data_IF_101168599794
#
_entry.id   IF_101168599794
#
_cell.length_a   1.000
_cell.length_b   1.000
_cell.length_c   1.000
_cell.angle_alpha   90.00
_cell.angle_beta   90.00
_cell.angle_gamma   90.00
#
_symmetry.space_group_name_H-M   'P 1'
#
loop_
_entity.id
_entity.type
_entity.pdbx_description
1 polymer ?
#
# COMPACT_ATOMS: atom_id res chain seq x y z
N UNK A 1 14.71 -97.59 22.18
CA UNK A 1 14.26 -96.96 20.81
C UNK A 1 12.70 -97.22 20.74
N UNK A 2 12.57 -95.82 20.52
CA UNK A 2 12.48 -94.79 19.37
C UNK A 2 12.27 -92.84 20.17
N UNK A 3 13.32 -92.24 20.18
CA UNK A 3 12.66 -90.99 20.21
C UNK A 3 11.83 -90.50 19.80
N UNK A 4 11.19 -89.56 20.90
CA UNK A 4 10.09 -88.48 20.12
C UNK A 4 10.68 -87.05 20.32
N UNK A 5 10.55 -86.08 19.27
CA UNK A 5 11.38 -84.82 19.14
C UNK A 5 10.55 -83.69 19.79
N UNK A 6 11.45 -82.64 20.88
CA UNK A 6 10.89 -81.55 21.28
C UNK A 6 11.00 -80.55 20.08
N UNK A 7 9.85 -80.01 20.15
CA UNK A 7 9.52 -78.74 18.89
C UNK A 7 9.54 -77.48 20.18
N UNK A 8 10.91 -76.58 19.71
CA UNK A 8 11.15 -75.37 20.80
C UNK A 8 10.00 -74.26 19.52
N UNK A 9 9.37 -73.67 20.04
CA UNK A 9 8.68 -72.52 19.51
C UNK A 9 9.26 -71.17 20.42
N UNK A 10 10.13 -70.63 18.94
CA UNK A 10 11.04 -69.59 19.53
C UNK A 10 9.72 -68.73 18.85
N UNK A 11 9.11 -67.82 19.70
CA UNK A 11 8.23 -66.62 19.58
C UNK A 11 9.63 -65.57 20.00
N UNK A 12 9.77 -65.13 18.49
CA UNK A 12 10.88 -63.62 18.92
C UNK A 12 10.21 -62.90 17.61
N UNK A 13 10.25 -61.68 18.54
CA UNK A 13 10.50 -60.35 17.72
C UNK A 13 9.15 -59.03 17.12
N UNK A 14 7.93 -59.37 17.37
CA UNK A 14 6.77 -58.58 16.57
C UNK A 14 7.05 -57.09 17.59
N UNK A 15 7.13 -56.58 19.00
CA UNK A 15 6.92 -55.39 19.60
C UNK A 15 8.32 -54.79 19.88
N UNK A 16 9.42 -55.08 19.49
CA UNK A 16 10.64 -54.16 18.73
C UNK A 16 10.59 -53.34 17.71
N UNK A 17 10.24 -54.24 16.53
CA UNK A 17 10.05 -53.33 15.88
C UNK A 17 8.90 -52.43 15.57
N UNK A 18 7.85 -52.14 16.04
CA UNK A 18 6.81 -51.28 15.92
C UNK A 18 7.53 -49.80 17.07
N UNK A 19 8.11 -50.41 17.73
CA UNK A 19 8.58 -49.36 18.49
C UNK A 19 9.50 -48.37 17.71
N UNK A 20 11.15 -48.94 17.02
CA UNK A 20 11.42 -48.78 16.01
C UNK A 20 10.71 -48.07 14.92
N UNK A 21 9.99 -48.62 14.82
CA UNK A 21 9.37 -47.61 13.52
C UNK A 21 8.38 -46.01 13.84
N UNK A 22 8.10 -45.87 15.27
CA UNK A 22 7.66 -44.91 16.10
C UNK A 22 8.64 -43.91 16.34
N UNK A 23 9.56 -44.28 17.03
CA UNK A 23 10.73 -43.22 17.17
C UNK A 23 11.44 -42.85 15.78
N UNK A 24 11.54 -43.37 14.78
CA UNK A 24 11.47 -43.02 13.13
C UNK A 24 10.90 -41.91 12.81
N UNK A 25 9.41 -42.31 12.66
CA UNK A 25 8.28 -41.38 12.38
C UNK A 25 8.25 -40.05 13.47
N UNK A 26 8.07 -39.97 14.61
CA UNK A 26 8.50 -39.27 15.59
C UNK A 26 9.99 -38.46 15.04
N UNK A 27 11.24 -38.46 15.08
CA UNK A 27 12.31 -37.91 14.57
C UNK A 27 11.99 -37.30 14.13
N UNK A 28 11.47 -37.89 12.40
CA UNK A 28 11.34 -37.18 11.32
C UNK A 28 10.72 -36.04 11.30
N UNK A 29 9.39 -36.05 12.24
CA UNK A 29 8.35 -35.10 12.21
C UNK A 29 8.91 -33.70 13.01
N UNK A 30 9.85 -34.59 13.99
CA UNK A 30 10.60 -32.89 14.83
C UNK A 30 11.46 -32.26 14.16
N UNK A 31 11.96 -33.16 13.28
CA UNK A 31 12.99 -32.43 11.94
C UNK A 31 12.18 -31.48 10.87
N UNK A 32 11.45 -32.09 10.78
CA UNK A 32 10.29 -31.65 9.67
C UNK A 32 9.58 -30.06 10.91
N UNK A 33 9.26 -29.86 11.78
CA UNK A 33 9.04 -29.01 12.39
C UNK A 33 9.77 -27.72 12.74
N UNK A 34 10.95 -28.33 13.00
CA UNK A 34 12.46 -27.50 13.28
C UNK A 34 12.76 -26.35 12.22
N UNK A 35 12.35 -27.12 10.90
CA UNK A 35 13.04 -26.59 9.53
C UNK A 35 11.52 -25.85 9.12
N UNK A 36 10.67 -25.92 9.77
CA UNK A 36 9.06 -25.25 9.00
C UNK A 36 8.95 -24.00 9.77
N UNK A 37 9.91 -24.01 11.24
CA UNK A 37 9.84 -22.98 12.11
C UNK A 37 11.31 -21.54 11.75
N UNK A 38 12.07 -22.44 11.09
CA UNK A 38 13.16 -21.87 10.74
C UNK A 38 13.00 -20.96 9.33
N UNK A 39 12.24 -21.52 8.55
CA UNK A 39 11.44 -21.01 7.35
C UNK A 39 10.30 -19.83 7.89
N UNK A 40 9.91 -19.98 8.87
CA UNK A 40 9.15 -18.81 9.00
C UNK A 40 9.91 -17.49 9.62
N UNK A 41 10.93 -18.23 10.28
CA UNK A 41 11.84 -16.71 10.89
C UNK A 41 12.55 -16.14 9.64
N UNK A 42 12.97 -16.88 8.89
CA UNK A 42 13.11 -16.03 7.34
C UNK A 42 12.61 -15.32 7.13
N UNK A 43 11.55 -15.88 6.30
CA UNK A 43 10.19 -15.20 5.75
C UNK A 43 9.73 -13.82 6.68
N UNK A 44 9.78 -14.03 7.67
CA UNK A 44 9.95 -12.82 9.05
C UNK A 44 10.65 -11.91 8.68
N UNK A 45 11.84 -12.42 9.02
CA UNK A 45 13.36 -11.27 8.70
C UNK A 45 12.68 -10.57 7.06
N UNK A 46 12.46 -11.16 6.39
CA UNK A 46 12.56 -10.80 4.95
C UNK A 46 11.59 -10.19 4.82
N UNK A 47 10.39 -10.03 5.52
CA UNK A 47 8.90 -9.13 5.38
C UNK A 47 9.64 -7.91 6.15
N UNK A 48 9.83 -7.97 7.01
CA UNK A 48 10.47 -6.88 8.35
C UNK A 48 11.73 -6.16 7.08
N UNK A 49 12.24 -6.83 6.34
CA UNK A 49 13.74 -5.94 5.76
C UNK A 49 13.05 -5.04 4.61
N UNK A 50 11.97 -6.03 3.52
CA UNK A 50 10.45 -5.39 2.49
C UNK A 50 10.12 -3.95 3.66
N UNK A 51 9.71 -4.20 4.40
CA UNK A 51 8.65 -3.50 5.34
C UNK A 51 9.87 -1.79 5.13
N UNK A 52 11.18 -2.26 5.98
CA UNK A 52 12.24 -1.12 5.91
C UNK A 52 12.52 -0.41 4.86
N UNK A 53 12.64 -1.48 3.96
CA UNK A 53 13.39 -0.70 2.23
C UNK A 53 12.10 0.14 1.87
N UNK A 54 10.72 -0.30 2.41
CA UNK A 54 9.56 0.47 1.64
C UNK A 54 9.26 1.66 2.47
N UNK A 55 9.51 1.87 3.71
CA UNK A 55 9.53 2.69 4.76
C UNK A 55 10.48 3.95 4.88
N UNK A 56 11.66 3.67 4.06
CA UNK A 56 12.84 4.22 3.93
C UNK A 56 12.41 4.75 2.31
N UNK A 57 12.11 4.00 1.33
CA UNK A 57 11.42 4.60 -0.28
C UNK A 57 10.87 5.69 0.14
N UNK A 58 9.66 5.61 1.20
CA UNK A 58 8.41 6.34 1.51
C UNK A 58 9.25 8.12 1.74
N UNK A 59 10.04 7.83 2.76
CA UNK A 59 10.65 8.96 3.50
C UNK A 59 11.45 10.00 2.90
N UNK A 60 12.27 8.68 1.66
CA UNK A 60 12.62 9.92 0.81
C UNK A 60 11.28 10.23 -0.59
N UNK A 61 10.55 9.93 -0.77
CA UNK A 61 9.35 10.29 -1.55
C UNK A 61 9.13 11.66 -0.77
N UNK A 62 9.05 11.15 0.54
CA UNK A 62 8.53 12.35 1.20
C UNK A 62 9.08 14.13 1.31
N UNK A 63 10.65 13.85 1.22
CA UNK A 63 11.45 14.48 1.24
C UNK A 63 11.87 15.39 -0.09
N UNK A 64 11.82 14.58 -0.95
CA UNK A 64 11.54 15.00 -2.42
C UNK A 64 9.93 15.85 -2.79
N UNK A 65 9.21 15.22 -2.48
CA UNK A 65 7.39 15.84 -2.41
C UNK A 65 7.25 16.92 -2.08
N UNK A 66 8.05 17.50 -0.99
CA UNK A 66 8.00 18.94 -0.07
C UNK A 66 8.26 20.04 -0.97
N UNK A 67 9.69 20.23 -1.39
CA UNK A 67 10.43 20.91 -2.81
C UNK A 67 9.84 21.14 -3.58
N UNK A 68 8.64 19.77 -3.94
CA UNK A 68 7.96 20.02 -5.30
C UNK A 68 6.92 20.16 -5.00
N UNK A 69 6.20 20.52 -4.03
CA UNK A 69 4.95 21.38 -3.39
C UNK A 69 5.17 22.68 -3.57
N UNK A 70 6.47 23.24 -2.88
CA UNK A 70 6.59 24.63 -3.18
C UNK A 70 7.09 25.18 -4.42
N UNK A 71 7.50 24.10 -4.99
CA UNK A 71 7.79 24.62 -6.46
C UNK A 71 6.43 24.73 -7.36
N UNK A 72 5.72 23.50 -7.23
CA UNK A 72 3.95 23.91 -7.99
C UNK A 72 3.31 25.24 -7.75
N UNK A 73 3.32 25.94 -6.22
CA UNK A 73 2.73 26.64 -5.53
C UNK A 73 3.23 27.81 -6.20
N UNK A 74 5.02 28.10 -6.33
CA UNK A 74 5.32 29.40 -7.30
C UNK A 74 4.87 29.21 -8.98
N UNK A 75 4.97 27.98 -9.57
CA UNK A 75 4.07 27.82 -10.72
C UNK A 75 3.17 28.33 -10.47
N UNK A 76 2.15 28.60 -9.96
CA UNK A 76 0.58 28.15 -9.46
C UNK A 76 0.82 30.22 -9.42
N UNK A 77 1.28 30.57 -8.40
CA UNK A 77 1.25 32.15 -8.39
C UNK A 77 1.63 32.67 -9.70
N UNK A 78 2.82 32.02 -10.68
CA UNK A 78 3.00 32.71 -12.19
C UNK A 78 2.18 32.52 -13.27
N UNK A 79 1.35 31.89 -13.05
CA UNK A 79 0.18 31.13 -13.85
C UNK A 79 -0.82 32.49 -13.74
N UNK A 80 -1.62 32.22 -12.50
CA UNK A 80 -2.53 33.30 -12.13
C UNK A 80 -2.42 34.60 -11.91
N UNK A 81 -1.02 34.82 -12.40
CA UNK A 81 -0.29 36.63 -12.73
C UNK A 81 -0.27 36.37 -14.38
N UNK A 82 0.26 35.79 -14.99
CA UNK A 82 0.30 35.47 -16.77
C UNK A 82 -1.10 35.57 -17.35
N UNK A 83 -2.09 35.17 -16.74
CA UNK A 83 -3.26 35.33 -17.30
C UNK A 83 -4.73 36.08 -16.96
N UNK A 84 -3.89 37.07 -16.26
CA UNK A 84 -4.51 38.51 -16.35
C UNK A 84 -4.05 39.68 -17.35
N UNK A 85 -3.05 38.97 -18.67
CA UNK A 85 -2.06 40.10 -19.10
C UNK A 85 -2.21 39.23 -20.41
N UNK A 86 -2.92 38.41 -20.92
CA UNK A 86 -2.63 37.92 -22.47
C UNK A 86 -4.66 37.92 -22.93
N UNK A 87 -3.74 37.97 -24.38
CA UNK A 87 -5.05 37.12 -25.19
C UNK A 87 -5.65 35.73 -25.05
N UNK A 88 -7.19 36.12 -25.36
CA UNK A 88 -8.36 35.13 -25.07
C UNK A 88 -7.66 33.40 -25.47
N UNK A 89 -6.89 33.40 -26.35
CA UNK A 89 -6.13 31.64 -26.48
C UNK A 89 -5.19 31.59 -25.43
N UNK A 90 -4.31 32.75 -25.37
CA UNK A 90 -2.97 32.22 -23.82
C UNK A 90 -4.04 31.77 -22.90
N UNK A 91 -4.95 33.06 -22.64
CA UNK A 91 -5.55 32.67 -20.91
C UNK A 91 -6.32 31.29 -21.43
N UNK A 92 -7.05 30.48 -22.16
CA UNK A 92 -7.29 29.62 -22.33
C UNK A 92 -6.01 28.19 -21.77
N UNK A 93 -4.77 28.54 -22.40
CA UNK A 93 -3.88 27.23 -22.45
C UNK A 93 -3.44 27.62 -21.10
N UNK A 94 -3.38 28.86 -20.36
CA UNK A 94 -3.07 29.05 -19.26
C UNK A 94 -3.92 28.52 -18.02
N UNK A 95 -5.10 28.75 -18.37
CA UNK A 95 -6.01 27.54 -17.43
C UNK A 95 -6.39 26.75 -17.22
N UNK A 96 -5.89 25.90 -18.87
CA UNK A 96 -5.59 24.49 -19.01
C UNK A 96 -4.55 23.93 -17.94
N UNK A 97 -3.40 24.93 -17.72
CA UNK A 97 -2.16 24.41 -17.12
C UNK A 97 -2.51 24.58 -15.64
N UNK A 98 -2.94 25.78 -15.20
CA UNK A 98 -3.43 25.86 -13.92
C UNK A 98 -4.57 24.76 -13.37
N UNK A 99 -5.39 24.47 -13.84
CA UNK A 99 -6.34 22.68 -13.79
C UNK A 99 -5.08 22.05 -13.66
N UNK A 100 -4.66 21.33 -14.15
CA UNK A 100 -3.41 20.68 -14.32
C UNK A 100 -2.70 20.45 -12.99
N UNK A 101 -1.86 21.71 -12.51
CA UNK A 101 -1.77 22.14 -11.29
C UNK A 101 -2.18 21.68 -10.04
N UNK A 102 -3.49 22.26 -10.12
CA UNK A 102 -4.13 22.01 -8.99
C UNK A 102 -4.24 20.81 -8.78
N UNK A 103 -4.97 19.71 -10.10
CA UNK A 103 -4.92 18.29 -9.36
C UNK A 103 -3.61 17.63 -9.44
N UNK A 104 -2.52 18.20 -9.61
CA UNK A 104 -1.19 17.50 -9.12
C UNK A 104 -1.24 17.76 -7.95
N UNK A 105 -1.41 19.11 -7.67
CA UNK A 105 -1.15 19.39 -6.05
C UNK A 105 -2.43 18.56 -4.76
N UNK A 106 -3.38 18.37 -5.22
CA UNK A 106 -4.08 17.40 -4.61
C UNK A 106 -3.71 15.95 -4.82
N UNK A 107 -2.96 15.13 -6.18
CA UNK A 107 -2.46 13.98 -6.04
C UNK A 107 -1.13 14.22 -4.91
N UNK A 108 -0.23 15.11 -4.61
CA UNK A 108 0.57 14.75 -3.95
C UNK A 108 -0.21 15.39 -2.34
N UNK A 109 -0.67 15.51 -2.04
CA UNK A 109 -1.33 15.47 -0.73
C UNK A 109 -2.01 14.36 -0.66
N UNK A 110 -2.70 13.90 -1.36
CA UNK A 110 -3.00 12.29 -1.05
C UNK A 110 -1.69 11.36 -0.86
N UNK A 111 -0.79 11.75 -1.95
CA UNK A 111 0.31 10.77 -1.40
C UNK A 111 1.40 11.16 0.24
N UNK A 112 1.44 12.51 -0.11
CA UNK A 112 1.51 12.86 1.82
C UNK A 112 1.00 12.47 3.02
N UNK A 113 -0.68 11.88 2.80
CA UNK A 113 -1.76 11.34 3.59
C UNK A 113 -0.81 10.15 3.91
N UNK A 114 -1.19 9.39 2.59
CA UNK A 114 -0.54 8.26 2.10
C UNK A 114 0.73 7.80 3.27
N UNK A 115 1.77 8.37 3.02
CA UNK A 115 2.81 8.19 3.46
C UNK A 115 2.73 8.29 5.03
N UNK A 116 1.80 9.25 6.00
CA UNK A 116 1.66 9.34 7.20
C UNK A 116 0.90 7.97 7.87
N UNK A 117 0.04 7.37 6.77
CA UNK A 117 -0.59 6.43 6.78
C UNK A 117 0.92 5.15 7.45
N UNK A 118 1.52 5.20 6.38
CA UNK A 118 2.76 3.84 6.24
C UNK A 118 3.35 4.11 7.44
N UNK A 119 3.63 5.47 8.06
CA UNK A 119 4.77 5.71 8.97
C UNK A 119 3.79 5.55 10.61
N UNK A 120 2.21 5.16 10.27
CA UNK A 120 1.84 4.82 11.63
C UNK A 120 1.14 5.66 12.12
N UNK A 121 1.04 7.15 11.46
CA UNK A 121 0.37 7.98 11.75
C UNK A 121 -0.75 8.50 11.21
N UNK A 122 -1.84 7.29 11.74
CA UNK A 122 -3.26 7.41 11.18
C UNK A 122 -4.05 8.00 10.70
N UNK A 123 -4.27 8.94 12.85
CA UNK A 123 -4.88 10.14 12.73
C UNK A 123 -4.35 11.28 12.05
N UNK A 124 -2.99 11.55 11.63
CA UNK A 124 -2.68 12.61 11.07
C UNK A 124 -3.10 12.51 9.61
N UNK A 125 -2.41 11.10 9.10
CA UNK A 125 -3.05 10.43 8.07
C UNK A 125 -4.32 11.13 7.25
N UNK A 126 -5.41 10.86 7.81
CA UNK A 126 -6.62 11.10 7.88
C UNK A 126 -7.14 12.43 7.37
N UNK A 127 -6.37 13.39 8.33
CA UNK A 127 -6.66 14.83 8.50
C UNK A 127 -6.03 15.20 7.23
N UNK A 128 -4.99 15.15 7.02
CA UNK A 128 -4.50 15.53 5.43
C UNK A 128 -5.28 14.77 4.26
N UNK A 129 -5.54 13.53 4.46
CA UNK A 129 -6.59 12.99 3.12
C UNK A 129 -7.90 13.75 3.46
N UNK A 130 -8.54 14.28 4.46
CA UNK A 130 -9.62 14.76 4.36
C UNK A 130 -9.92 16.46 3.92
N UNK A 131 -8.79 16.70 3.99
CA UNK A 131 -8.49 18.45 3.16
C UNK A 131 -8.42 18.17 2.09
N UNK A 132 -8.26 17.17 1.14
CA UNK A 132 -8.60 17.20 -0.14
C UNK A 132 -9.90 17.03 -0.55
N UNK A 133 -10.65 17.22 0.22
CA UNK A 133 -12.28 16.69 -0.64
C UNK A 133 -12.83 18.31 -1.38
N UNK A 134 -12.82 19.23 -0.93
CA UNK A 134 -13.16 20.77 -1.01
C UNK A 134 -12.63 21.08 -2.34
N UNK A 135 -11.05 20.89 -2.71
CA UNK A 135 -10.34 20.77 -3.79
C UNK A 135 -10.81 19.94 -5.05
N UNK A 136 -10.87 18.77 -4.48
CA UNK A 136 -11.10 17.77 -5.76
C UNK A 136 -12.73 18.20 -6.33
N UNK A 137 -13.43 18.59 -5.20
CA UNK A 137 -14.88 19.26 -5.25
C UNK A 137 -15.02 20.17 -7.05
N UNK A 138 -14.02 20.91 -6.46
CA UNK A 138 -14.03 22.54 -6.70
C UNK A 138 -13.27 22.49 -8.46
N UNK A 139 -12.61 21.28 -8.25
CA UNK A 139 -12.02 20.82 -9.61
C UNK A 139 -12.95 20.07 -10.49
N UNK A 140 -13.83 19.15 -9.53
CA UNK A 140 -14.57 18.96 -10.35
C UNK A 140 -15.89 20.01 -11.26
N UNK A 141 -16.07 20.85 -10.61
CA UNK A 141 -16.87 22.20 -10.92
C UNK A 141 -16.14 22.65 -12.10
N UNK A 142 -15.20 22.65 -11.99
CA UNK A 142 -14.42 23.55 -13.16
C UNK A 142 -14.03 22.52 -14.40
N UNK A 143 -13.80 21.22 -14.39
CA UNK A 143 -13.63 20.19 -15.04
C UNK A 143 -14.76 19.71 -15.58
N UNK A 144 -15.72 20.12 -16.64
CA UNK A 144 -17.17 19.54 -16.58
C UNK A 144 -16.98 18.40 -16.81
N UNK A 145 -16.46 17.75 -18.00
CA UNK A 145 -15.98 16.62 -18.13
C UNK A 145 -14.95 15.47 -17.42
N UNK A 146 -14.78 15.49 -16.36
CA UNK A 146 -14.26 14.80 -15.48
C UNK A 146 -15.28 15.01 -13.97
N UNK A 147 -16.35 15.56 -14.08
CA UNK A 147 -16.63 16.15 -12.98
C UNK A 147 -17.47 14.77 -11.97
N UNK A 148 -18.04 14.18 -12.64
CA UNK A 148 -18.80 13.22 -12.12
C UNK A 148 -17.79 12.16 -11.00
N UNK A 149 -16.60 11.95 -11.98
CA UNK A 149 -15.04 10.92 -11.69
C UNK A 149 -14.37 11.99 -10.09
N UNK A 150 -14.19 12.85 -10.50
CA UNK A 150 -13.68 13.79 -9.34
C UNK A 150 -14.79 13.59 -8.73
N UNK A 151 -16.31 13.92 -8.66
CA UNK A 151 -16.61 14.41 -7.19
C UNK A 151 -17.37 12.45 -6.64
N UNK A 152 -17.05 11.57 -7.88
CA UNK A 152 -17.42 10.32 -7.26
C UNK A 152 -16.16 10.27 -5.98
N UNK A 153 -15.03 10.58 -5.97
CA UNK A 153 -14.35 10.33 -4.88
C UNK A 153 -14.20 10.55 -3.57
N UNK A 154 -15.70 10.99 -3.13
CA UNK A 154 -15.98 11.94 -2.23
C UNK A 154 -16.22 10.60 -0.93
N UNK A 155 -16.46 9.65 -2.02
CA UNK A 155 -16.74 8.67 -0.93
C UNK A 155 -15.85 7.46 -0.47
N UNK A 156 -15.40 7.44 -1.76
CA UNK A 156 -13.50 6.52 -1.25
C UNK A 156 -13.27 7.13 -0.10
N UNK A 157 -12.69 8.58 0.34
CA UNK A 157 -12.13 9.45 0.98
C UNK A 157 -13.11 9.47 1.86
N UNK A 158 -13.92 9.41 2.52
CA UNK A 158 -14.83 9.54 3.53
C UNK A 158 -14.26 8.11 4.27
N UNK A 159 -14.62 6.80 3.37
CA UNK A 159 -14.56 5.62 3.68
C UNK A 159 -13.00 5.28 4.46
N UNK A 160 -12.21 5.66 3.71
CA UNK A 160 -10.50 5.78 4.12
C UNK A 160 -10.42 6.15 5.46
N UNK A 161 -10.84 8.21 5.14
CA UNK A 161 -10.71 9.04 6.66
C UNK A 161 -10.95 8.08 7.63
N UNK A 162 -12.24 7.39 7.79
CA UNK A 162 -12.66 6.77 8.70
C UNK A 162 -12.55 5.40 9.26
N UNK A 163 -11.79 4.57 8.15
CA UNK A 163 -10.89 3.90 8.74
C UNK A 163 -9.72 4.05 8.94
N UNK A 164 -8.94 5.12 9.07
CA UNK A 164 -8.06 5.54 9.40
C UNK A 164 -7.73 6.28 10.67
N UNK A 165 -8.76 7.41 10.86
CA UNK A 165 -9.43 7.50 12.29
C UNK A 165 -9.40 6.61 13.31
N UNK A 166 -10.04 5.22 12.64
CA UNK A 166 -9.99 3.68 13.25
C UNK A 166 -8.51 3.12 13.54
N UNK A 167 -7.74 3.53 13.48
CA UNK A 167 -6.47 2.99 13.42
C UNK A 167 -5.86 2.36 12.50
N UNK A 168 -6.40 1.93 11.31
CA UNK A 168 -6.64 1.30 10.16
C UNK A 168 -5.14 1.75 9.28
N UNK A 169 -4.26 1.32 9.30
CA UNK A 169 -2.87 1.21 9.22
C UNK A 169 -2.69 0.67 7.46
N UNK A 170 -3.59 -0.39 7.17
CA UNK A 170 -3.71 -1.48 6.48
C UNK A 170 -4.28 -0.73 5.02
N UNK A 171 -5.50 -0.32 5.17
CA UNK A 171 -5.72 0.10 3.48
C UNK A 171 -5.53 1.46 3.21
N UNK A 172 -4.73 1.41 1.94
CA UNK A 172 -4.02 2.68 0.83
C UNK A 172 -5.12 3.22 0.02
N UNK A 173 -4.59 4.49 -0.24
CA UNK A 173 -5.53 5.38 -1.17
C UNK A 173 -5.35 5.21 -2.84
N UNK A 174 -5.45 3.75 -3.40
CA UNK A 174 -4.80 3.42 -4.52
C UNK A 174 -5.63 3.59 -5.40
N UNK A 175 -7.07 4.01 -5.20
CA UNK A 175 -8.02 3.86 -6.01
C UNK A 175 -8.35 5.28 -6.27
N UNK A 176 -8.27 6.46 -4.85
CA UNK A 176 -8.17 8.14 -5.00
C UNK A 176 -6.82 8.45 -6.30
N UNK A 177 -6.23 7.47 -5.84
CA UNK A 177 -4.49 8.05 -6.98
C UNK A 177 -4.64 7.87 -8.13
N UNK A 178 -5.24 6.48 -8.52
CA UNK A 178 -5.44 6.23 -9.93
C UNK A 178 -6.13 6.78 -10.28
N UNK A 179 -7.33 7.07 -10.00
CA UNK A 179 -8.24 8.17 -10.50
C UNK A 179 -7.21 9.71 -10.91
N UNK A 180 -6.99 9.84 -9.77
CA UNK A 180 -6.39 11.59 -10.11
C UNK A 180 -5.77 11.30 -11.35
N UNK A 181 -4.34 10.51 -11.49
CA UNK A 181 -3.50 10.08 -12.39
C UNK A 181 -4.35 9.64 -13.71
N UNK A 182 -5.58 9.36 -13.60
CA UNK A 182 -6.18 9.16 -15.03
C UNK A 182 -6.54 9.92 -15.58
N UNK A 183 -7.04 11.13 -14.96
CA UNK A 183 -7.71 12.88 -15.12
C UNK A 183 -6.84 13.30 -15.62
N UNK A 184 -5.45 13.21 -14.87
CA UNK A 184 -4.30 14.35 -15.29
C UNK A 184 -3.92 13.89 -16.40
N UNK A 185 -3.44 12.41 -17.00
CA UNK A 185 -3.32 12.10 -18.32
C UNK A 185 -4.07 12.37 -19.67
N UNK A 186 -5.27 12.38 -19.20
CA UNK A 186 -7.09 13.01 -20.60
C UNK A 186 -6.54 14.35 -20.32
N UNK A 187 -6.21 15.21 -19.58
CA UNK A 187 -5.42 16.69 -19.36
C UNK A 187 -4.45 16.72 -20.30
N UNK A 188 -3.61 15.83 -19.96
CA UNK A 188 -2.46 16.08 -20.96
C UNK A 188 -2.28 15.85 -22.14
N UNK A 189 -3.52 15.14 -22.74
CA UNK A 189 -3.82 15.09 -24.29
C UNK A 189 -4.69 16.29 -25.33
#
# INVERSE_FOLDING_TARGET
MVPGNSWITITMTEPMLMNSLHHVLISTLLVLQTYLVFQNQQLRTEMDGVKTLQRDSASVLAESLTPLSEKLETIDAVTTKLGGATDEESNKKISALQQRLDLHGILITVNQADQLRAEGKSGAAADKLKSVKEPIWQAGDTLKEQKARLQGLMQPIDTLVAAWQGNDTTTAPDTIRKELETVLGELGK
#
